data_IF_314071927397
#
_entry.id   IF_314071927397
#
_cell.length_a   1.000
_cell.length_b   1.000
_cell.length_c   1.000
_cell.angle_alpha   90.00
_cell.angle_beta   90.00
_cell.angle_gamma   90.00
#
_symmetry.space_group_name_H-M   'P 1'
#
loop_
_entity.id
_entity.type
_entity.pdbx_description
1 polymer ?
#
# COMPACT_ATOMS: atom_id res chain seq x y z
N UNK A 1 -23.59 40.41 -31.91
CA UNK A 1 -22.55 39.81 -32.29
C UNK A 1 -21.92 38.77 -31.68
N UNK A 2 -22.11 37.69 -30.67
CA UNK A 2 -22.09 36.80 -29.28
C UNK A 2 -20.62 35.94 -29.37
N UNK A 3 -20.08 35.52 -29.90
CA UNK A 3 -18.86 34.56 -30.02
C UNK A 3 -18.38 34.55 -28.37
N UNK A 4 -18.71 33.53 -27.94
CA UNK A 4 -18.15 33.48 -26.34
C UNK A 4 -17.13 31.89 -26.83
N UNK A 5 -16.30 32.55 -26.78
CA UNK A 5 -14.64 31.27 -27.12
C UNK A 5 -15.16 30.73 -25.69
N UNK A 6 -15.57 28.79 -25.89
CA UNK A 6 -15.49 28.39 -24.89
C UNK A 6 -14.01 27.43 -25.54
N UNK A 7 -13.67 27.38 -24.63
CA UNK A 7 -11.78 26.97 -24.45
C UNK A 7 -12.56 25.81 -23.63
N UNK A 8 -12.77 24.54 -24.34
CA UNK A 8 -12.67 23.19 -23.80
C UNK A 8 -11.81 22.85 -23.28
N UNK A 9 -11.43 22.66 -21.79
CA UNK A 9 -10.69 21.96 -21.16
C UNK A 9 -9.99 20.89 -22.07
N UNK A 10 -8.94 20.66 -22.76
CA UNK A 10 -8.24 19.39 -22.82
C UNK A 10 -7.65 18.78 -21.73
N UNK A 11 -7.11 19.53 -20.73
CA UNK A 11 -6.43 19.06 -19.46
C UNK A 11 -6.65 17.95 -18.99
N UNK A 12 -7.95 17.13 -19.07
CA UNK A 12 -8.81 15.98 -17.95
C UNK A 12 -7.55 14.80 -18.17
N UNK A 13 -7.53 14.37 -19.49
CA UNK A 13 -7.39 13.05 -20.11
C UNK A 13 -5.88 12.64 -19.46
N UNK A 14 -4.91 13.88 -19.60
CA UNK A 14 -3.45 13.36 -19.20
C UNK A 14 -3.30 13.30 -17.67
N UNK A 15 -4.18 13.66 -17.14
CA UNK A 15 -3.81 13.68 -15.58
C UNK A 15 -4.48 12.48 -14.67
N UNK A 16 -5.71 12.07 -15.47
CA UNK A 16 -6.23 10.96 -14.93
C UNK A 16 -5.23 9.69 -15.54
N UNK A 17 -4.45 9.79 -16.37
CA UNK A 17 -3.78 8.74 -17.29
C UNK A 17 -2.61 8.39 -16.15
N UNK A 18 -1.61 9.95 -15.91
CA UNK A 18 -1.05 9.32 -14.86
C UNK A 18 -1.14 8.99 -13.49
N UNK A 19 -2.27 9.40 -12.74
CA UNK A 19 -2.60 9.34 -11.53
C UNK A 19 -2.79 7.47 -11.37
N UNK A 20 -3.74 6.96 -12.43
CA UNK A 20 -3.81 5.62 -12.64
C UNK A 20 -2.80 4.37 -12.57
N UNK A 21 -1.95 5.16 -13.64
CA UNK A 21 -0.39 4.60 -13.56
C UNK A 21 0.55 4.85 -12.46
N UNK A 22 0.09 6.09 -11.50
CA UNK A 22 0.77 5.86 -10.25
C UNK A 22 0.18 4.92 -9.37
N UNK A 23 -1.21 4.96 -9.46
CA UNK A 23 -1.98 3.77 -8.73
C UNK A 23 -1.40 1.88 -8.89
N UNK A 24 -1.38 1.80 -10.40
CA UNK A 24 -1.29 0.64 -10.31
C UNK A 24 0.48 0.51 -10.12
N UNK A 25 1.67 1.18 -10.81
CA UNK A 25 2.58 0.94 -9.88
C UNK A 25 2.56 0.77 -8.26
N UNK A 26 2.35 1.50 -7.41
CA UNK A 26 1.35 1.41 -5.96
C UNK A 26 0.83 -0.14 -5.68
N UNK A 27 -0.09 -0.73 -6.44
CA UNK A 27 -0.86 -1.92 -6.60
C UNK A 27 0.66 -2.98 -6.91
N UNK A 28 1.34 -2.99 -8.05
CA UNK A 28 1.78 -3.96 -7.68
C UNK A 28 2.89 -3.66 -7.31
N UNK A 29 3.55 -3.13 -6.15
CA UNK A 29 4.38 -3.34 -5.04
C UNK A 29 4.14 -3.87 -4.03
N UNK A 30 2.46 -3.51 -3.63
CA UNK A 30 2.23 -3.97 -2.72
C UNK A 30 1.94 -5.62 -3.00
N UNK A 31 1.41 -5.92 -4.07
CA UNK A 31 1.59 -7.11 -4.50
C UNK A 31 2.86 -8.12 -4.40
N UNK A 32 4.03 -6.93 -5.03
CA UNK A 32 5.34 -8.05 -4.88
C UNK A 32 5.58 -7.96 -3.32
N UNK A 33 5.61 -7.24 -2.12
CA UNK A 33 5.94 -7.36 -1.06
C UNK A 33 4.69 -8.44 -0.50
N UNK A 34 3.54 -8.72 -0.34
CA UNK A 34 2.92 -9.59 -0.39
C UNK A 34 3.26 -11.16 -0.68
N UNK A 35 3.56 -11.16 -1.61
CA UNK A 35 4.45 -12.60 -2.34
C UNK A 35 5.60 -12.85 -1.65
N UNK A 36 6.52 -11.84 -1.61
CA UNK A 36 7.77 -12.07 -0.97
C UNK A 36 7.48 -12.62 0.76
N UNK A 37 6.56 -12.02 1.56
CA UNK A 37 6.45 -11.95 2.63
C UNK A 37 5.89 -13.51 2.82
N UNK A 38 4.56 -14.01 2.13
CA UNK A 38 3.87 -15.13 2.10
C UNK A 38 5.05 -16.73 1.77
N UNK A 39 5.98 -16.25 0.85
CA UNK A 39 7.03 -17.25 0.58
C UNK A 39 8.12 -17.39 1.88
N UNK A 40 8.60 -16.53 2.15
CA UNK A 40 9.23 -16.67 3.29
C UNK A 40 8.41 -17.13 4.82
N UNK A 41 7.39 -16.54 5.13
CA UNK A 41 6.72 -17.62 5.81
C UNK A 41 6.16 -18.75 5.75
N UNK A 42 5.95 -19.25 4.16
CA UNK A 42 5.70 -20.91 3.99
C UNK A 42 7.22 -21.50 3.92
N UNK A 43 8.55 -21.06 3.91
CA UNK A 43 9.82 -21.54 4.55
C UNK A 43 10.07 -21.48 5.49
N UNK A 44 9.13 -20.96 6.47
CA UNK A 44 9.64 -21.21 7.86
C UNK A 44 10.86 -19.47 8.32
N UNK A 45 11.21 -18.99 7.35
CA UNK A 45 12.40 -18.35 6.91
C UNK A 45 12.17 -16.88 7.28
N UNK A 46 11.71 -16.48 8.53
CA UNK A 46 11.20 -15.14 8.40
C UNK A 46 12.43 -14.44 9.09
N UNK A 47 13.55 -14.76 8.90
CA UNK A 47 15.06 -14.30 8.80
C UNK A 47 15.16 -14.04 7.83
N UNK A 48 14.62 -14.09 6.36
CA UNK A 48 15.19 -13.65 5.25
C UNK A 48 14.60 -11.88 5.15
N UNK A 49 12.81 -11.92 5.63
CA UNK A 49 12.28 -10.65 5.15
C UNK A 49 13.04 -9.64 5.64
N UNK A 50 13.01 -8.56 4.75
CA UNK A 50 13.64 -7.48 5.03
C UNK A 50 12.77 -6.83 5.31
N UNK A 51 12.36 -6.29 7.12
CA UNK A 51 11.57 -5.26 7.48
C UNK A 51 11.98 -4.18 7.27
N UNK A 52 12.77 -3.89 7.12
CA UNK A 52 13.58 -2.19 6.58
C UNK A 52 13.39 -1.88 5.13
N UNK A 53 13.22 -2.65 4.44
CA UNK A 53 13.08 -2.69 2.99
C UNK A 53 11.63 -2.29 2.77
N UNK A 54 10.74 -3.19 3.08
CA UNK A 54 9.81 -3.21 3.19
C UNK A 54 8.64 -2.07 4.01
N UNK A 55 9.46 -1.33 4.78
CA UNK A 55 8.80 -0.49 5.58
C UNK A 55 8.99 1.03 4.81
N UNK A 56 10.23 0.93 4.32
CA UNK A 56 10.97 2.02 3.53
C UNK A 56 9.85 1.88 2.04
N UNK A 57 9.10 1.16 1.63
CA UNK A 57 8.23 0.90 0.27
C UNK A 57 7.20 1.58 1.19
N UNK A 58 6.38 1.09 1.96
CA UNK A 58 5.19 1.09 2.24
C UNK A 58 5.00 2.64 2.58
N UNK A 59 6.41 3.21 3.54
CA UNK A 59 6.11 4.92 3.91
C UNK A 59 6.36 5.65 2.65
N UNK A 60 6.95 5.03 0.95
CA UNK A 60 7.09 5.86 0.15
C UNK A 60 5.54 6.01 -0.45
N UNK A 61 4.95 4.60 -0.29
CA UNK A 61 3.43 4.40 -0.97
C UNK A 61 2.91 5.34 -0.23
N UNK A 62 2.52 5.30 1.41
CA UNK A 62 1.77 6.39 2.28
C UNK A 62 1.84 7.72 1.87
N UNK A 63 3.21 8.01 1.30
CA UNK A 63 3.44 9.52 1.10
C UNK A 63 2.93 10.00 -0.55
N UNK A 64 2.48 9.15 -1.61
CA UNK A 64 2.48 9.16 -2.79
C UNK A 64 0.91 9.00 -2.16
N UNK A 65 0.32 7.94 -1.83
CA UNK A 65 -1.35 8.27 -1.83
C UNK A 65 -1.57 9.53 -0.54
N UNK A 66 -0.95 9.79 0.11
CA UNK A 66 -1.32 11.02 1.00
C UNK A 66 -1.40 12.47 -0.11
N UNK A 67 -0.04 11.93 -0.73
CA UNK A 67 -0.35 13.46 -2.09
C UNK A 67 -1.67 13.35 -3.27
N UNK A 68 -1.78 12.18 -3.29
CA UNK A 68 -2.93 12.08 -4.34
C UNK A 68 -4.38 12.66 -3.78
N UNK A 69 -3.99 12.39 -2.10
CA UNK A 69 -5.54 12.58 -1.69
C UNK A 69 -5.48 13.96 -1.75
N UNK A 70 -4.31 14.92 -1.94
CA UNK A 70 -4.60 16.14 -1.81
C UNK A 70 -5.20 16.93 -3.23
N UNK A 71 -5.06 16.11 -3.96
CA UNK A 71 -5.39 16.64 -5.59
C UNK A 71 -6.85 17.01 -5.30
N UNK A 72 -7.49 18.05 -5.94
CA UNK A 72 -8.80 18.31 -6.15
C UNK A 72 -9.25 17.02 -6.80
N UNK A 73 -10.95 16.99 -6.77
CA UNK A 73 -11.95 15.72 -7.04
C UNK A 73 -10.89 14.24 -7.46
N UNK A 74 -9.90 13.92 -6.46
CA UNK A 74 -9.65 12.78 -6.86
C UNK A 74 -10.13 11.61 -6.06
N UNK A 75 -11.35 11.95 -5.01
CA UNK A 75 -12.01 10.98 -4.83
C UNK A 75 -13.43 10.82 -5.77
N UNK A 76 -13.73 11.61 -6.98
CA UNK A 76 -14.08 11.26 -8.15
C UNK A 76 -13.50 10.02 -9.04
N UNK A 77 -12.22 9.90 -8.97
CA UNK A 77 -11.53 9.16 -9.83
C UNK A 77 -11.39 7.70 -9.12
N UNK A 78 -11.43 7.77 -7.71
CA UNK A 78 -10.74 6.65 -6.85
C UNK A 78 -11.44 7.03 -5.61
N UNK A 79 -13.09 6.96 -5.48
CA UNK A 79 -13.63 6.95 -4.09
C UNK A 79 -12.50 6.37 -2.55
N UNK A 80 -12.35 5.09 -3.08
CA UNK A 80 -11.76 4.10 -1.93
C UNK A 80 -10.20 4.83 -1.40
N UNK A 81 -9.63 5.48 -1.77
CA UNK A 81 -8.35 6.05 -1.99
C UNK A 81 -7.95 6.31 -0.52
N UNK A 82 -9.01 7.22 0.22
CA UNK A 82 -9.27 7.18 1.91
C UNK A 82 -8.86 5.29 2.96
N UNK A 83 -9.54 4.53 1.87
CA UNK A 83 -9.32 3.18 2.85
C UNK A 83 -8.20 2.37 2.35
N UNK A 84 -7.99 2.64 1.09
CA UNK A 84 -6.16 2.40 0.91
C UNK A 84 -5.40 2.44 1.74
N UNK A 85 -5.40 3.78 1.75
CA UNK A 85 -4.55 4.25 2.31
C UNK A 85 -4.22 3.63 4.15
N UNK A 86 -5.54 3.90 4.41
CA UNK A 86 -5.80 3.55 6.12
C UNK A 86 -5.51 1.77 6.18
N UNK A 87 -5.21 1.15 4.97
CA UNK A 87 -5.04 -0.49 5.08
C UNK A 87 -3.06 -0.59 4.47
N UNK A 88 -2.64 0.15 3.75
CA UNK A 88 -0.91 0.71 4.19
C UNK A 88 -0.65 0.73 5.60
N UNK A 89 -1.29 1.59 5.95
CA UNK A 89 -0.53 2.46 7.09
C UNK A 89 -0.92 1.26 8.70
N UNK A 90 -1.91 0.52 8.11
CA UNK A 90 -1.94 -0.73 9.47
C UNK A 90 -1.13 -1.71 8.82
N UNK A 91 -0.69 -2.27 7.73
CA UNK A 91 0.64 -3.03 7.10
C UNK A 91 1.76 -2.49 7.54
N UNK A 92 2.01 -1.07 7.21
CA UNK A 92 3.22 -0.99 7.79
C UNK A 92 3.11 -0.67 9.57
N UNK A 93 1.75 -0.92 10.41
CA UNK A 93 2.28 -0.85 12.06
C UNK A 93 2.37 -2.04 12.15
N UNK A 94 1.63 -3.82 11.50
CA UNK A 94 1.86 -4.83 12.38
C UNK A 94 3.17 -4.96 11.60
N UNK A 95 3.87 -4.77 10.26
CA UNK A 95 5.29 -5.31 10.64
C UNK A 95 5.93 -4.23 11.32
N UNK A 96 6.17 -3.18 11.70
CA UNK A 96 7.11 -2.67 12.89
C UNK A 96 6.89 -3.51 13.99
N UNK A 97 5.38 -3.96 14.39
CA UNK A 97 5.22 -4.87 15.20
C UNK A 97 6.08 -5.73 15.40
N UNK A 98 6.38 -7.09 14.36
CA UNK A 98 6.68 -7.95 13.79
C UNK A 98 8.16 -7.71 14.11
N UNK A 99 8.35 -6.36 13.40
CA UNK A 99 10.09 -5.99 13.84
C UNK A 99 10.42 -5.94 15.23
N UNK A 100 10.05 -5.55 16.16
CA UNK A 100 10.28 -5.57 17.57
C UNK A 100 9.94 -7.15 18.15
N UNK A 101 8.76 -7.72 18.30
CA UNK A 101 8.73 -9.33 18.28
C UNK A 101 10.21 -9.92 17.78
N UNK A 102 10.50 -9.38 16.35
CA UNK A 102 11.86 -10.68 15.90
C UNK A 102 13.01 -10.99 16.98
N UNK A 103 13.18 -9.67 17.06
CA UNK A 103 13.97 -9.02 18.51
C UNK A 103 14.19 -10.75 19.81
N UNK A 104 12.80 -10.75 20.22
CA UNK A 104 11.94 -11.20 20.71
C UNK A 104 11.92 -13.19 21.13
N UNK A 105 12.20 -13.45 19.53
CA UNK A 105 11.80 -14.35 18.75
C UNK A 105 12.47 -15.60 19.65
N UNK A 106 13.00 -16.05 20.43
CA UNK A 106 13.53 -16.88 20.93
C UNK A 106 12.58 -17.88 21.54
N UNK A 107 11.42 -17.59 21.84
CA UNK A 107 10.31 -18.59 22.54
C UNK A 107 9.52 -18.40 21.51
N UNK A 108 8.83 -20.42 21.73
CA UNK A 108 7.37 -20.32 20.56
C UNK A 108 6.24 -19.29 20.92
N UNK A 109 5.96 -18.84 21.61
CA UNK A 109 4.93 -17.98 22.29
C UNK A 109 5.12 -15.97 21.12
N UNK A 110 6.50 -16.19 21.03
CA UNK A 110 7.49 -14.73 20.42
C UNK A 110 6.93 -15.41 18.98
N UNK A 111 7.57 -16.14 18.82
CA UNK A 111 7.40 -16.81 17.21
C UNK A 111 5.83 -16.51 16.89
N UNK A 112 5.26 -17.31 17.67
CA UNK A 112 3.50 -17.13 17.37
C UNK A 112 3.06 -16.04 16.77
N UNK A 113 3.58 -15.07 17.98
CA UNK A 113 2.91 -13.45 18.15
C UNK A 113 3.60 -13.13 16.47
N UNK A 114 4.43 -13.01 16.26
CA UNK A 114 5.53 -13.34 15.22
C UNK A 114 4.62 -13.49 13.76
N UNK A 115 4.02 -14.65 13.62
CA UNK A 115 3.72 -15.02 12.42
C UNK A 115 2.32 -14.27 12.57
N UNK A 116 1.32 -14.09 13.54
CA UNK A 116 0.07 -13.48 13.91
C UNK A 116 0.42 -12.01 12.70
N UNK A 117 1.37 -11.44 13.28
CA UNK A 117 2.19 -10.31 12.82
C UNK A 117 2.20 -10.06 11.07
N UNK A 118 2.59 -10.87 10.66
CA UNK A 118 2.91 -11.21 9.61
C UNK A 118 1.23 -11.76 8.79
N UNK A 119 1.15 -12.22 9.58
CA UNK A 119 -0.35 -12.58 8.65
C UNK A 119 -1.39 -11.53 8.57
N UNK A 120 -1.65 -10.79 9.82
CA UNK A 120 -2.41 -9.17 9.64
C UNK A 120 -1.74 -8.47 8.48
N UNK A 121 -0.59 -8.33 8.55
CA UNK A 121 0.30 -7.47 7.56
C UNK A 121 -0.28 -8.01 5.93
N UNK A 122 -0.32 -9.05 5.58
CA UNK A 122 -0.67 -9.81 4.55
C UNK A 122 -2.36 -9.79 4.23
N UNK A 123 -2.93 -9.36 5.30
CA UNK A 123 -3.93 -9.08 5.16
C UNK A 123 -4.38 -7.84 4.89
N UNK A 124 -3.71 -7.03 5.02
CA UNK A 124 -4.25 -5.34 5.13
C UNK A 124 -3.13 -4.88 3.92
N UNK A 125 -2.36 -6.01 3.24
CA UNK A 125 -2.14 -6.06 1.84
C UNK A 125 -2.81 -6.02 0.89
N UNK A 126 -3.35 -7.49 1.02
CA UNK A 126 -4.90 -7.63 0.08
C UNK A 126 -5.77 -6.69 -0.27
N UNK A 127 -6.19 -6.04 0.99
CA UNK A 127 -7.37 -5.16 1.41
C UNK A 127 -7.13 -3.93 0.19
N UNK A 128 -5.82 -3.83 0.83
CA UNK A 128 -5.40 -2.50 -0.50
C UNK A 128 -5.29 -2.24 -1.60
N UNK A 129 -4.84 -3.73 -2.26
CA UNK A 129 -4.49 -4.41 -3.45
C UNK A 129 -6.33 -4.47 -4.02
N UNK A 130 -7.34 -4.80 -3.69
CA UNK A 130 -8.82 -5.15 -3.76
C UNK A 130 -9.17 -3.74 -4.23
N UNK A 131 -8.77 -2.95 -3.23
CA UNK A 131 -9.44 -0.98 -2.89
C UNK A 131 -8.80 -0.61 -4.26
N UNK A 132 -7.49 -1.10 -5.03
CA UNK A 132 -7.04 -0.16 -5.91
C UNK A 132 -7.35 -0.81 -7.45
N UNK A 133 -8.05 -2.44 -7.58
CA UNK A 133 -8.66 -2.41 -8.14
C UNK A 133 -10.13 -2.47 -8.85
N UNK A 134 -11.08 -1.99 -7.68
CA UNK A 134 -12.14 -1.04 -7.89
C UNK A 134 -12.38 -0.04 -8.04
#
# INVERSE_FOLDING_TARGET
MDSQNFVRHQSGDSQGSSYARTLHNYQSRLESMRAMVLVDMSQSEITQVNIGMLERDLSDIIGGLDRLRRIPNIDDFHPSLGDVLSNVRLARRCLLAASGLREKASSLRYMEALYQKYDEFCDCLYEAIELLNN
#
